data_IF_465630144654
#
_entry.id   IF_465630144654
#
_cell.length_a   1.000
_cell.length_b   1.000
_cell.length_c   1.000
_cell.angle_alpha   90.00
_cell.angle_beta   90.00
_cell.angle_gamma   90.00
#
_symmetry.space_group_name_H-M   'P 1'
#
loop_
_entity.id
_entity.type
_entity.pdbx_description
1 polymer ?
#
# COMPACT_ATOMS: atom_id res chain seq x y z
N UNK A 1 10.29 4.74 -25.34
CA UNK A 1 9.91 4.72 -24.00
C UNK A 1 8.55 5.69 -22.92
N UNK A 2 7.21 4.84 -23.48
CA UNK A 2 6.21 5.49 -23.68
C UNK A 2 5.38 5.59 -22.51
N UNK A 3 4.61 6.40 -22.39
CA UNK A 3 3.68 7.09 -21.42
C UNK A 3 3.38 6.15 -20.79
N UNK A 4 2.53 4.64 -21.00
CA UNK A 4 2.20 3.63 -20.57
C UNK A 4 3.14 2.91 -19.71
N UNK A 5 4.33 2.53 -19.69
CA UNK A 5 5.86 1.94 -19.60
C UNK A 5 5.88 2.54 -17.57
N UNK A 6 5.55 4.50 -17.68
CA UNK A 6 5.95 5.10 -16.77
C UNK A 6 4.42 4.77 -15.59
N UNK A 7 3.61 4.82 -16.09
CA UNK A 7 2.23 4.64 -15.27
C UNK A 7 1.98 2.93 -14.51
N UNK A 8 2.29 2.37 -15.16
CA UNK A 8 2.45 0.94 -15.07
C UNK A 8 3.88 0.88 -13.80
N UNK A 9 5.08 1.22 -14.34
CA UNK A 9 6.10 1.22 -12.59
C UNK A 9 5.59 1.94 -11.65
N UNK A 10 5.37 3.36 -11.58
CA UNK A 10 4.65 4.32 -10.67
C UNK A 10 3.28 3.03 -9.86
N UNK A 11 2.70 2.48 -10.69
CA UNK A 11 1.64 1.32 -10.37
C UNK A 11 2.55 0.61 -9.07
N UNK A 12 3.28 -0.22 -9.60
CA UNK A 12 3.93 -1.22 -9.03
C UNK A 12 4.41 -0.58 -7.68
N UNK A 13 5.35 0.54 -7.76
CA UNK A 13 6.00 1.32 -6.58
C UNK A 13 4.94 1.63 -5.66
N UNK A 14 3.84 2.40 -5.64
CA UNK A 14 2.78 2.40 -4.91
C UNK A 14 2.83 0.91 -4.47
N UNK A 15 2.33 0.24 -4.85
CA UNK A 15 1.62 -1.01 -4.58
C UNK A 15 2.67 -1.65 -3.68
N UNK A 16 4.25 -1.84 -3.86
CA UNK A 16 5.21 -2.36 -2.94
C UNK A 16 5.45 -1.19 -1.78
N UNK A 17 5.37 -0.11 -1.98
CA UNK A 17 5.51 0.62 -0.53
C UNK A 17 4.37 0.59 0.13
N UNK A 18 3.02 0.38 -0.35
CA UNK A 18 2.25 -0.28 0.82
C UNK A 18 2.58 -1.68 1.51
N UNK A 19 2.70 -2.64 0.78
CA UNK A 19 3.12 -4.07 1.23
C UNK A 19 4.36 -3.90 2.43
N UNK A 20 5.12 -2.85 1.97
CA UNK A 20 6.35 -3.20 2.88
C UNK A 20 6.22 -2.00 3.90
N UNK A 21 5.55 -1.33 4.07
CA UNK A 21 4.69 -0.43 5.10
C UNK A 21 3.89 -1.19 6.04
N UNK A 22 3.06 -1.97 5.09
CA UNK A 22 1.91 -2.58 5.75
C UNK A 22 2.61 -3.85 6.54
N UNK A 23 3.90 -4.66 6.06
CA UNK A 23 4.90 -5.53 6.60
C UNK A 23 5.53 -5.03 8.35
N UNK A 24 6.25 -3.98 7.99
CA UNK A 24 7.08 -3.33 9.05
C UNK A 24 5.82 -2.95 10.52
N UNK A 25 4.45 -2.28 10.15
CA UNK A 25 3.62 -2.06 11.11
C UNK A 25 2.75 -3.66 11.57
N UNK A 26 3.23 -4.33 10.72
CA UNK A 26 2.49 -5.82 11.56
C UNK A 26 3.61 -6.36 12.13
N UNK A 27 4.80 -6.06 11.71
CA UNK A 27 6.14 -6.75 12.66
C UNK A 27 6.23 -5.95 14.00
N UNK A 28 5.91 -4.74 14.16
CA UNK A 28 6.38 -3.66 14.84
C UNK A 28 4.77 -3.38 15.70
N UNK A 29 3.48 -3.78 15.49
CA UNK A 29 2.75 -3.52 16.29
C UNK A 29 1.56 -4.77 16.35
N UNK A 30 1.79 -5.47 14.96
CA UNK A 30 0.88 -6.49 15.13
C UNK A 30 -0.15 -6.02 13.59
N UNK A 31 -1.50 -7.38 13.00
CA UNK A 31 -1.81 -7.04 12.45
C UNK A 31 -2.85 -5.99 12.53
N UNK A 32 -3.61 -6.31 14.37
CA UNK A 32 -4.73 -5.98 15.00
C UNK A 32 -4.50 -3.92 14.60
N UNK A 33 -3.41 -3.66 14.71
CA UNK A 33 -3.00 -2.40 14.86
C UNK A 33 -2.54 -1.86 13.22
N UNK A 34 -2.22 -2.83 11.87
CA UNK A 34 -3.13 -2.39 10.83
C UNK A 34 -4.20 -1.67 10.03
N UNK A 35 -3.98 -0.28 9.65
CA UNK A 35 -5.25 0.19 8.95
C UNK A 35 -4.65 1.00 7.75
N UNK A 36 -5.23 0.68 7.31
CA UNK A 36 -5.32 1.33 5.64
C UNK A 36 -5.04 3.26 5.53
N UNK A 37 -5.50 3.78 6.60
CA UNK A 37 -5.25 5.26 7.10
C UNK A 37 -3.63 5.14 7.59
N UNK A 38 -3.31 3.92 8.47
CA UNK A 38 -2.19 4.66 9.10
C UNK A 38 -1.09 3.97 7.41
N UNK A 39 -1.26 3.00 6.94
CA UNK A 39 -0.66 2.67 5.57
C UNK A 39 -0.47 4.03 4.60
N UNK A 40 -1.56 4.70 4.85
CA UNK A 40 -1.73 6.43 3.51
C UNK A 40 -0.61 6.90 4.75
N UNK A 41 -0.98 7.36 6.01
CA UNK A 41 0.14 8.29 6.42
C UNK A 41 1.12 7.93 6.09
N UNK A 42 1.66 6.62 6.51
CA UNK A 42 2.92 6.19 6.30
C UNK A 42 3.99 6.56 4.82
N UNK A 43 3.18 5.95 4.02
CA UNK A 43 4.18 6.11 2.55
C UNK A 43 3.33 8.19 2.09
N UNK A 44 3.04 9.02 2.74
CA UNK A 44 2.71 9.68 2.66
C UNK A 44 1.58 9.75 1.31
N UNK A 45 0.67 8.64 1.00
CA UNK A 45 -0.34 8.61 -0.32
C UNK A 45 -1.39 8.87 0.59
N UNK A 46 -2.70 9.01 0.29
CA UNK A 46 -4.23 9.71 -0.10
C UNK A 46 -4.65 8.36 0.24
N UNK A 47 -5.68 8.05 1.32
CA UNK A 47 -6.68 6.75 1.44
C UNK A 47 -7.28 6.20 0.31
N UNK A 48 -7.31 7.03 -0.58
CA UNK A 48 -8.18 6.53 -2.25
C UNK A 48 -7.36 5.80 -2.79
N UNK A 49 -6.31 6.28 -3.00
CA UNK A 49 -4.83 5.75 -3.82
C UNK A 49 -4.42 4.45 -3.33
N UNK A 50 -4.93 4.45 -1.40
CA UNK A 50 -4.85 2.92 -0.88
C UNK A 50 -5.80 1.88 -2.29
N UNK A 51 -7.03 2.28 -1.47
CA UNK A 51 -7.90 1.55 -2.16
C UNK A 51 -8.08 1.27 -3.96
N UNK A 52 -7.26 2.41 -4.83
CA UNK A 52 -7.12 1.96 -5.94
C UNK A 52 -6.53 0.49 -6.17
N UNK A 53 -5.74 0.29 -4.95
CA UNK A 53 -4.49 -0.72 -5.72
C UNK A 53 -5.10 -1.68 -4.56
N UNK A 54 -5.38 -1.82 -3.36
CA UNK A 54 -6.43 -2.89 -2.17
C UNK A 54 -7.76 -2.49 -1.91
N UNK A 55 -8.74 -3.11 -2.21
CA UNK A 55 -9.90 -3.32 -1.28
C UNK A 55 -10.46 -2.70 -0.31
N UNK A 56 -9.85 -3.47 0.91
CA UNK A 56 -9.51 -3.24 2.35
C UNK A 56 -7.97 -3.82 2.81
N UNK A 57 -7.72 -3.54 4.00
CA UNK A 57 -6.64 -4.39 4.31
C UNK A 57 -6.37 -5.88 4.41
N UNK A 58 -7.20 -6.55 4.47
CA UNK A 58 -7.37 -7.98 4.36
C UNK A 58 -6.73 -8.54 2.89
N UNK A 59 -6.78 -7.34 2.00
CA UNK A 59 -6.37 -7.90 0.50
C UNK A 59 -4.75 -7.64 0.51
N UNK A 60 -4.24 -6.76 1.63
CA UNK A 60 -3.06 -6.30 1.76
C UNK A 60 -2.34 -7.96 2.43
N UNK A 61 -3.30 -8.78 3.09
CA UNK A 61 -2.57 -9.70 3.77
C UNK A 61 -3.05 -11.10 2.46
N UNK A 62 -3.33 -11.52 1.83
CA UNK A 62 -3.77 -12.49 1.05
C UNK A 62 -2.58 -12.16 -0.54
N UNK A 63 -2.09 -11.33 -0.59
CA UNK A 63 -0.68 -10.60 -1.38
C UNK A 63 0.76 -11.42 -0.97
#
# INVERSE_FOLDING_TARGET
MGITERRIRQKEEVRTAILETAWNMVEAEGWQSLSIRKIADAIEYSVPVIYDHFKNKEAILYE
#
